data_IF_972467900183
#
_entry.id   IF_972467900183
#
_cell.length_a   1.000
_cell.length_b   1.000
_cell.length_c   1.000
_cell.angle_alpha   90.00
_cell.angle_beta   90.00
_cell.angle_gamma   90.00
#
_symmetry.space_group_name_H-M   'P 1'
#
loop_
_entity.id
_entity.type
_entity.pdbx_description
1 polymer ?
#
# COMPACT_ATOMS: atom_id res chain seq x y z
N UNK A 1 -8.89 -13.17 -2.12
CA UNK A 1 -8.21 -13.99 -0.92
C UNK A 1 -6.22 -13.40 -1.43
N UNK A 2 -5.79 -13.85 -2.10
CA UNK A 2 -4.45 -12.48 -3.10
C UNK A 2 -4.16 -11.71 -2.88
N UNK A 3 -5.00 -10.71 -3.07
CA UNK A 3 -5.08 -9.14 -2.51
C UNK A 3 -4.44 -8.77 -1.07
N UNK A 4 -5.02 -10.01 0.15
CA UNK A 4 -4.95 -9.74 1.39
C UNK A 4 -3.00 -10.50 1.85
N UNK A 5 -2.86 -11.34 0.91
CA UNK A 5 -1.47 -12.16 1.33
C UNK A 5 -0.32 -10.30 0.99
N UNK A 6 -0.48 -9.50 0.58
CA UNK A 6 -0.06 -7.91 1.14
C UNK A 6 0.25 -7.49 2.12
N UNK A 7 -0.69 -7.44 3.30
CA UNK A 7 -0.36 -7.45 4.92
C UNK A 7 0.90 -8.88 5.28
N UNK A 8 0.78 -9.92 5.24
CA UNK A 8 1.84 -10.48 5.31
C UNK A 8 2.81 -9.79 4.97
N UNK A 9 3.53 -9.73 3.49
CA UNK A 9 4.43 -8.86 3.28
C UNK A 9 4.99 -7.97 3.53
N UNK A 10 3.93 -6.83 3.82
CA UNK A 10 3.84 -5.97 5.03
C UNK A 10 4.82 -5.60 6.08
N UNK A 11 3.96 -6.96 6.60
CA UNK A 11 4.07 -6.96 8.09
C UNK A 11 5.68 -8.07 7.90
N UNK A 12 5.97 -8.29 7.04
CA UNK A 12 7.30 -9.08 6.87
C UNK A 12 8.32 -8.06 7.02
N UNK A 13 8.28 -7.25 5.80
CA UNK A 13 9.08 -6.23 5.52
C UNK A 13 9.44 -5.54 6.79
N UNK A 14 8.52 -4.91 7.57
CA UNK A 14 8.58 -3.94 8.99
C UNK A 14 8.66 -5.08 10.06
N UNK A 15 8.63 -6.00 10.23
CA UNK A 15 9.57 -6.79 10.77
C UNK A 15 11.17 -7.07 11.15
N UNK A 16 11.59 -6.50 9.96
CA UNK A 16 13.09 -6.55 9.97
C UNK A 16 13.81 -5.08 10.61
N UNK A 17 12.88 -3.94 10.20
CA UNK A 17 13.23 -2.51 11.12
C UNK A 17 12.76 -2.61 13.13
N UNK A 18 11.49 -3.18 12.95
CA UNK A 18 11.51 -3.32 14.67
C UNK A 18 12.38 -3.67 15.76
N UNK A 19 12.41 -2.54 16.38
CA UNK A 19 13.34 -2.82 17.78
C UNK A 19 13.64 -4.52 18.53
N UNK A 20 15.06 -4.48 18.54
CA UNK A 20 15.46 -5.88 18.89
C UNK A 20 14.55 -6.25 20.44
N UNK A 21 14.30 -7.37 20.55
CA UNK A 21 13.86 -7.47 21.76
C UNK A 21 11.53 -7.25 22.07
N UNK A 22 11.38 -6.95 21.11
CA UNK A 22 10.06 -6.55 21.57
C UNK A 22 8.93 -7.35 21.57
N UNK A 23 8.13 -7.56 22.86
CA UNK A 23 7.39 -8.90 23.16
C UNK A 23 6.48 -9.06 21.75
N UNK A 24 5.85 -10.04 22.16
CA UNK A 24 5.37 -11.07 20.49
C UNK A 24 3.61 -10.23 20.52
N UNK A 25 3.34 -10.05 22.18
CA UNK A 25 2.21 -9.06 21.80
C UNK A 25 1.97 -8.17 21.07
N UNK A 26 3.07 -7.17 21.66
CA UNK A 26 3.02 -5.65 21.12
C UNK A 26 3.51 -5.74 19.45
N UNK A 27 4.16 -6.77 19.00
CA UNK A 27 4.38 -6.65 17.52
C UNK A 27 2.98 -7.72 17.15
N UNK A 28 1.68 -8.26 17.77
CA UNK A 28 0.66 -8.44 17.37
C UNK A 28 -0.47 -7.54 17.23
N UNK A 29 0.19 -6.43 17.97
CA UNK A 29 -0.76 -5.43 17.97
C UNK A 29 -0.06 -4.74 16.63
N UNK A 30 0.63 -4.75 17.00
CA UNK A 30 1.15 -3.45 15.64
C UNK A 30 1.07 -4.36 13.88
N UNK A 31 1.06 -5.74 14.25
CA UNK A 31 0.45 -6.02 13.19
C UNK A 31 -1.11 -5.85 12.04
N UNK A 32 -1.92 -6.04 13.69
CA UNK A 32 -3.58 -5.36 13.37
C UNK A 32 -3.95 -4.41 12.68
N UNK A 33 -2.67 -3.03 12.75
CA UNK A 33 -2.52 -1.94 12.27
C UNK A 33 -2.79 -1.52 10.95
N UNK A 34 -1.02 -2.64 10.47
CA UNK A 34 -0.58 -2.05 9.05
C UNK A 34 -1.76 -2.06 8.06
N UNK A 35 -1.60 -1.22 7.86
CA UNK A 35 -2.61 -0.65 6.32
C UNK A 35 -1.28 -0.37 5.57
N UNK A 36 -1.87 0.75 4.02
CA UNK A 36 -1.03 0.50 3.17
C UNK A 36 -0.66 2.47 3.46
N UNK A 37 -1.45 2.91 4.17
CA UNK A 37 -0.83 4.41 4.61
C UNK A 37 0.00 4.12 5.87
N UNK A 38 -0.21 3.28 6.89
CA UNK A 38 0.73 2.99 7.69
C UNK A 38 2.55 2.54 7.54
N UNK A 39 2.18 1.16 6.49
CA UNK A 39 3.37 0.78 5.76
C UNK A 39 3.80 2.15 5.03
N UNK A 40 3.34 2.69 3.87
CA UNK A 40 4.18 3.72 3.53
C UNK A 40 4.52 4.75 4.26
N UNK A 41 4.41 5.19 5.34
CA UNK A 41 5.25 5.98 6.06
C UNK A 41 6.31 5.39 7.07
N UNK A 42 5.96 4.16 7.48
CA UNK A 42 6.56 3.59 8.54
C UNK A 42 8.04 2.85 7.29
N UNK A 43 8.15 2.68 5.85
CA UNK A 43 8.56 1.89 5.36
C UNK A 43 10.01 3.36 4.80
N UNK A 44 9.45 4.58 5.02
CA UNK A 44 10.51 5.46 4.84
C UNK A 44 11.34 6.05 6.08
N UNK A 45 10.95 5.69 7.12
CA UNK A 45 11.55 5.54 8.53
C UNK A 45 13.14 5.11 8.60
N UNK A 46 13.88 6.07 8.93
CA UNK A 46 15.29 5.50 8.06
C UNK A 46 16.02 4.74 9.72
N UNK A 47 15.42 5.05 11.28
CA UNK A 47 15.80 4.62 12.60
C UNK A 47 14.70 2.64 12.48
N UNK A 48 15.01 2.47 13.52
CA UNK A 48 14.31 1.77 14.45
C UNK A 48 12.47 2.04 14.52
N UNK A 49 11.87 1.15 14.37
CA UNK A 49 10.33 1.20 14.44
C UNK A 49 10.17 1.04 15.99
N UNK A 50 9.94 1.62 16.74
CA UNK A 50 9.29 1.69 18.03
C UNK A 50 7.86 1.25 18.09
N UNK A 51 7.19 0.34 19.61
CA UNK A 51 6.15 0.48 19.56
C UNK A 51 5.05 1.92 19.42
N UNK A 52 5.91 2.88 20.19
CA UNK A 52 4.87 4.20 20.31
C UNK A 52 5.00 4.67 19.45
N UNK A 53 5.87 4.68 18.22
CA UNK A 53 5.93 5.65 17.28
C UNK A 53 5.15 4.57 16.19
N UNK A 54 4.93 3.36 15.82
CA UNK A 54 3.71 2.40 14.91
C UNK A 54 2.35 3.03 15.87
N UNK A 55 2.14 2.74 17.34
CA UNK A 55 1.21 3.18 17.99
C UNK A 55 0.57 4.52 17.25
N UNK A 56 1.36 5.45 17.86
CA UNK A 56 1.20 7.12 16.95
C UNK A 56 0.44 6.95 15.58
N UNK A 57 1.67 6.55 15.21
CA UNK A 57 0.85 6.53 13.08
C UNK A 57 -0.08 5.83 12.78
N UNK A 58 -0.24 4.30 13.99
CA UNK A 58 -1.69 3.64 13.47
C UNK A 58 -3.03 4.62 13.97
N UNK A 59 -3.14 5.29 15.21
CA UNK A 59 -3.93 6.15 15.82
C UNK A 59 -4.88 6.85 14.82
N UNK A 60 -4.10 7.43 14.68
CA UNK A 60 -4.54 8.97 13.47
C UNK A 60 -5.42 8.21 12.44
N UNK A 61 -4.99 7.54 11.65
CA UNK A 61 -6.24 7.00 10.73
C UNK A 61 -6.76 5.90 10.99
N UNK A 62 -6.90 5.44 12.16
CA UNK A 62 -8.38 4.47 12.75
C UNK A 62 -9.14 5.70 13.12
N UNK A 63 -8.81 6.43 13.81
CA UNK A 63 -9.66 7.37 13.97
C UNK A 63 -9.99 8.03 13.00
N UNK A 64 -9.13 8.22 12.09
CA UNK A 64 -9.35 9.18 10.45
C UNK A 64 -10.46 8.67 9.91
N UNK A 65 -10.45 7.35 9.70
CA UNK A 65 -11.61 6.22 8.91
C UNK A 65 -12.80 6.55 9.71
N UNK A 66 -12.64 6.14 11.46
CA UNK A 66 -14.23 6.03 12.23
C UNK A 66 -15.14 7.55 11.99
N UNK A 67 -13.93 8.45 12.51
CA UNK A 67 -14.92 9.80 12.27
C UNK A 67 -15.65 10.26 10.13
N UNK A 68 -14.37 9.68 9.88
CA UNK A 68 -14.82 9.84 7.92
C UNK A 68 -15.89 8.92 7.73
N UNK A 69 -16.12 7.77 7.93
CA UNK A 69 -17.39 6.67 8.33
C UNK A 69 -18.27 7.74 8.06
N UNK A 70 -18.34 7.91 9.78
CA UNK A 70 -19.54 8.79 10.39
C UNK A 70 -20.09 9.72 9.15
N UNK A 71 -19.02 10.77 9.50
CA UNK A 71 -18.85 11.79 8.36
C UNK A 71 -19.75 11.60 7.11
N UNK A 72 -19.27 10.68 6.22
CA UNK A 72 -18.98 10.03 4.98
C UNK A 72 -20.77 9.48 5.26
N UNK A 73 -21.19 8.91 5.86
CA UNK A 73 -22.57 8.09 6.01
C UNK A 73 -23.33 9.16 6.30
N UNK A 74 -23.53 10.37 7.07
CA UNK A 74 -24.51 11.00 7.09
C UNK A 74 -24.54 12.46 6.16
N UNK A 75 -22.93 12.37 5.47
CA UNK A 75 -23.17 13.40 4.57
C UNK A 75 -23.89 12.38 3.23
N UNK A 76 -23.71 11.10 2.76
CA UNK A 76 -23.98 10.42 1.65
C UNK A 76 -25.64 10.49 1.90
N UNK A 77 -26.16 10.13 3.37
CA UNK A 77 -27.99 10.16 3.15
C UNK A 77 -28.39 11.49 2.90
N UNK A 78 -27.65 12.60 2.64
CA UNK A 78 -28.22 13.74 2.29
C UNK A 78 -28.06 13.91 0.52
N UNK A 79 -27.27 13.30 -0.08
CA UNK A 79 -26.50 12.83 -1.54
C UNK A 79 -27.78 12.60 -2.24
N UNK A 80 -27.81 13.25 -3.54
CA UNK A 80 -29.00 12.27 -4.59
C UNK A 80 -28.18 10.73 -4.56
N UNK A 81 -29.09 10.38 -5.61
CA UNK A 81 -28.41 9.04 -5.61
C UNK A 81 -26.95 8.92 -6.78
N UNK A 82 -27.29 9.72 -7.42
CA UNK A 82 -26.10 10.20 -8.54
C UNK A 82 -24.97 10.15 -8.29
N UNK A 83 -24.67 11.20 -6.98
CA UNK A 83 -23.70 11.21 -6.42
C UNK A 83 -22.85 10.22 -5.48
N UNK A 84 -24.02 9.80 -4.55
CA UNK A 84 -23.61 8.29 -4.17
C UNK A 84 -23.18 7.20 -4.74
N UNK A 85 -23.57 7.08 -5.75
CA UNK A 85 -22.64 6.28 -6.89
C UNK A 85 -21.41 6.50 -7.32
N UNK A 86 -21.14 7.45 -7.42
CA UNK A 86 -19.86 8.49 -7.51
C UNK A 86 -18.86 8.22 -6.50
N UNK A 87 -19.18 7.78 -5.41
CA UNK A 87 -18.21 8.21 -4.45
C UNK A 87 -17.36 7.21 -4.33
N UNK A 88 -17.27 6.19 -5.02
CA UNK A 88 -16.14 4.86 -5.08
C UNK A 88 -14.95 5.57 -6.11
N UNK A 89 -14.75 7.03 -7.05
CA UNK A 89 -13.75 7.28 -7.00
C UNK A 89 -12.88 7.89 -6.27
N UNK A 90 -12.82 8.36 -5.02
CA UNK A 90 -12.14 8.68 -4.07
C UNK A 90 -11.44 7.57 -3.35
N UNK A 91 -11.66 6.50 -3.82
CA UNK A 91 -10.83 4.93 -3.23
C UNK A 91 -9.41 5.09 -4.57
N UNK A 92 -9.42 5.31 -4.81
CA UNK A 92 -8.94 5.74 -6.57
C UNK A 92 -7.53 6.60 -6.75
N UNK A 93 -7.94 7.91 -5.68
CA UNK A 93 -7.67 9.45 -5.51
C UNK A 93 -6.91 8.42 -4.43
N UNK A 94 -7.09 8.09 -3.24
CA UNK A 94 -6.34 7.48 -1.94
C UNK A 94 -4.83 7.05 -2.50
N UNK A 95 -5.08 6.11 -3.31
CA UNK A 95 -4.40 4.60 -4.12
C UNK A 95 -2.95 5.81 -4.56
N UNK A 96 -3.54 6.74 -5.52
CA UNK A 96 -2.61 7.79 -6.46
C UNK A 96 -2.28 8.78 -5.51
N UNK A 97 -2.60 9.74 -4.20
CA UNK A 97 -1.64 10.08 -3.53
C UNK A 97 -1.08 9.64 -2.66
N UNK A 98 -1.05 7.75 -2.34
CA UNK A 98 -0.19 6.73 -1.24
C UNK A 98 0.90 6.91 -2.55
N UNK A 99 0.75 6.71 -3.87
CA UNK A 99 1.77 6.64 -5.06
C UNK A 99 2.83 7.77 -5.36
N UNK A 100 2.49 8.66 -5.30
CA UNK A 100 2.52 9.96 -6.17
C UNK A 100 4.14 10.62 -5.50
N UNK A 101 3.83 10.81 -3.93
CA UNK A 101 5.12 11.22 -2.87
C UNK A 101 6.63 10.42 -2.90
N UNK A 102 6.13 8.70 -3.35
CA UNK A 102 7.41 8.25 -3.28
C UNK A 102 7.73 8.12 -4.93
N UNK A 103 6.93 7.88 -5.99
CA UNK A 103 7.74 8.01 -7.27
C UNK A 103 7.71 9.42 -7.84
N UNK A 104 8.02 10.43 -6.74
CA UNK A 104 8.75 11.99 -6.78
C UNK A 104 9.69 11.74 -6.22
N UNK A 105 9.94 11.01 -5.02
CA UNK A 105 11.07 11.00 -4.52
C UNK A 105 12.01 10.10 -4.99
N UNK A 106 11.94 9.32 -5.78
CA UNK A 106 12.43 8.05 -6.47
C UNK A 106 12.40 7.66 -7.68
N UNK A 107 12.88 8.00 -8.78
CA UNK A 107 13.29 7.52 -10.21
C UNK A 107 12.87 6.26 -10.25
N UNK A 108 13.32 5.46 -9.26
CA UNK A 108 13.66 3.91 -9.30
C UNK A 108 12.38 3.60 -9.11
N UNK A 109 11.53 4.07 -7.65
CA UNK A 109 9.86 4.03 -7.66
C UNK A 109 8.76 4.24 -8.78
N UNK A 110 9.13 5.86 -9.88
CA UNK A 110 8.29 5.93 -10.54
C UNK A 110 8.41 4.66 -11.54
N UNK A 111 9.71 4.33 -12.33
CA UNK A 111 9.85 3.58 -13.42
C UNK A 111 9.04 1.60 -12.84
N UNK A 112 8.81 1.60 -11.96
CA UNK A 112 8.55 -0.01 -11.53
C UNK A 112 7.09 0.65 -11.32
N UNK A 113 6.56 1.54 -11.15
CA UNK A 113 5.01 1.96 -11.25
C UNK A 113 4.34 2.18 -12.91
N UNK A 114 5.24 2.64 -13.43
CA UNK A 114 5.36 2.74 -14.59
C UNK A 114 5.24 1.28 -15.30
N UNK A 115 6.30 0.38 -15.01
CA UNK A 115 6.12 -0.65 -15.83
C UNK A 115 5.07 -1.86 -15.03
N UNK A 116 4.60 -1.43 -14.22
CA UNK A 116 3.42 -2.56 -12.89
C UNK A 116 2.34 -2.12 -14.29
N UNK A 117 1.79 -0.46 -14.09
CA UNK A 117 0.37 -0.28 -14.98
C UNK A 117 0.60 -0.54 -16.52
N UNK A 118 1.81 -0.83 -17.31
CA UNK A 118 1.67 -1.23 -18.43
C UNK A 118 1.91 -2.47 -18.05
N UNK A 119 2.47 -3.71 -17.83
CA UNK A 119 2.19 -5.29 -17.88
C UNK A 119 0.48 -5.70 -17.18
N UNK A 120 -0.08 -4.66 -16.08
CA UNK A 120 -1.49 -4.75 -16.07
C UNK A 120 -2.40 -4.68 -17.13
N UNK A 121 -2.16 -3.49 -17.50
CA UNK A 121 -2.46 -2.85 -18.85
C UNK A 121 -2.86 -3.80 -19.92
N UNK A 122 -1.78 -4.21 -20.12
CA UNK A 122 -1.30 -5.55 -21.22
C UNK A 122 -2.27 -6.70 -20.87
N UNK A 123 -1.76 -7.73 -19.72
CA UNK A 123 -2.84 -8.31 -19.23
C UNK A 123 -4.71 -8.10 -19.05
N UNK A 124 -5.04 -7.52 -18.81
CA UNK A 124 -6.52 -6.72 -19.05
C UNK A 124 -6.77 -6.23 -20.12
N UNK A 125 -6.25 -5.96 -21.28
CA UNK A 125 -6.69 -5.42 -22.63
C UNK A 125 -6.74 -6.38 -23.85
N UNK A 126 -5.88 -7.15 -23.66
CA UNK A 126 -5.00 -7.90 -24.92
C UNK A 126 -6.23 -9.00 -24.81
N UNK A 127 -6.82 -9.57 -25.85
CA UNK A 127 -8.01 -10.42 -25.92
C UNK A 127 -7.40 -11.81 -25.40
N UNK A 128 -6.49 -11.95 -26.17
CA UNK A 128 -5.65 -13.39 -26.34
C UNK A 128 -5.38 -13.80 -24.53
N UNK A 129 -5.18 -12.72 -23.75
CA UNK A 129 -4.64 -12.85 -22.22
C UNK A 129 -5.45 -12.81 -20.94
N UNK A 130 -6.74 -12.12 -21.36
CA UNK A 130 -8.16 -11.36 -20.38
C UNK A 130 -8.38 -13.10 -19.98
N UNK A 131 -7.93 -14.01 -20.22
CA UNK A 131 -8.39 -15.61 -19.32
C UNK A 131 -7.75 -15.62 -17.82
N UNK A 132 -6.81 -14.20 -17.73
CA UNK A 132 -6.56 -14.81 -16.22
C UNK A 132 -7.48 -13.57 -14.82
N UNK A 133 -7.49 -14.25 -13.97
CA UNK A 133 -8.44 -13.47 -13.23
C UNK A 133 -7.81 -12.18 -12.79
N UNK A 134 -8.57 -11.28 -12.30
CA UNK A 134 -8.19 -9.72 -12.15
C UNK A 134 -7.22 -9.81 -10.99
N UNK A 135 -7.26 -10.51 -9.94
CA UNK A 135 -6.17 -10.78 -8.88
C UNK A 135 -5.10 -11.42 -9.24
N UNK A 136 -4.94 -12.27 -10.34
CA UNK A 136 -3.88 -12.75 -10.60
C UNK A 136 -3.01 -12.15 -11.72
N UNK A 137 -3.79 -11.13 -12.85
CA UNK A 137 -3.17 -9.85 -13.24
C UNK A 137 -1.95 -9.07 -12.54
N UNK A 138 -3.28 -8.45 -11.46
CA UNK A 138 -2.11 -7.74 -10.55
C UNK A 138 -1.11 -8.39 -9.53
N UNK A 139 -0.84 -9.83 -9.49
CA UNK A 139 0.69 -9.98 -8.89
C UNK A 139 1.48 -10.83 -9.73
N UNK A 140 0.94 -11.02 -10.79
CA UNK A 140 2.12 -11.02 -12.03
C UNK A 140 2.52 -9.56 -12.49
N UNK A 141 1.63 -8.53 -12.30
CA UNK A 141 2.33 -7.44 -12.94
C UNK A 141 3.12 -6.86 -11.40
N UNK A 142 2.91 -7.20 -10.44
CA UNK A 142 3.67 -6.86 -9.38
C UNK A 142 5.39 -7.70 -9.48
N UNK A 143 4.52 -8.61 -9.23
CA UNK A 143 6.22 -9.47 -9.13
C UNK A 143 7.01 -9.10 -10.70
N UNK A 144 6.91 -9.21 -11.40
CA UNK A 144 7.41 -8.71 -12.46
C UNK A 144 8.01 -7.21 -12.40
N UNK A 145 7.40 -6.07 -12.08
CA UNK A 145 7.57 -5.28 -12.26
C UNK A 145 8.47 -5.19 -10.47
N UNK A 146 8.62 -5.86 -9.81
CA UNK A 146 9.95 -5.53 -8.77
C UNK A 146 10.89 -6.38 -8.96
N UNK A 147 10.63 -7.13 -9.97
CA UNK A 147 11.63 -8.04 -10.47
C UNK A 147 12.72 -7.26 -11.59
N UNK A 148 12.03 -6.82 -12.43
CA UNK A 148 12.37 -5.63 -13.39
C UNK A 148 13.32 -4.41 -12.33
N UNK A 149 12.28 -3.76 -11.56
CA UNK A 149 13.00 -2.63 -10.71
C UNK A 149 14.08 -3.17 -9.69
N UNK A 150 14.35 -4.27 -9.79
CA UNK A 150 15.67 -4.82 -8.60
C UNK A 150 16.68 -5.25 -9.48
N UNK A 151 16.44 -5.15 -10.79
CA UNK A 151 17.38 -5.45 -11.73
C UNK A 151 18.50 -4.57 -11.97
N UNK A 152 17.11 -3.50 -12.65
CA UNK A 152 17.65 -2.16 -12.97
C UNK A 152 18.22 -1.14 -11.54
N UNK A 153 17.45 -1.04 -10.79
CA UNK A 153 18.08 -0.36 -9.54
C UNK A 153 18.71 -1.39 -8.35
N UNK A 154 19.98 -1.98 -8.69
CA UNK A 154 20.24 -2.73 -7.33
C UNK A 154 20.80 -1.65 -6.46
N UNK A 155 20.80 -2.51 -5.44
CA UNK A 155 21.17 -1.11 -3.95
C UNK A 155 22.54 -1.29 -4.17
N UNK A 156 23.33 0.06 -4.17
CA UNK A 156 24.79 -0.09 -3.48
C UNK A 156 24.93 -0.69 -2.23
N UNK A 157 25.51 -1.81 -1.69
CA UNK A 157 26.05 -2.59 -0.55
C UNK A 157 27.01 -1.34 0.13
N UNK A 158 26.41 -0.22 0.59
CA UNK A 158 27.33 1.15 1.57
C UNK A 158 26.67 1.61 2.40
N UNK A 159 25.93 2.14 2.57
CA UNK A 159 24.47 2.52 3.50
C UNK A 159 23.68 1.83 4.17
N UNK A 160 24.18 1.51 5.46
CA UNK A 160 24.09 1.89 7.11
C UNK A 160 23.27 2.91 7.94
#
# INVERSE_FOLDING_TARGET
FVINIRYMLMSLSLSQKIVEKMPIIKRGIMAFGITDEVFSVASMEEGDISFAYMMGLIIGPYFGWALGTVLGALTCSVLPEPFQNSMGIALYAMFIALVVPAAKKSRAALIVAAIAIFINSILTWVPKINTISEGWAIIIATIAACTFGAILFPREEGEV
#
